data_IF_972974387163
#
_entry.id   IF_972974387163
#
_cell.length_a   1.000
_cell.length_b   1.000
_cell.length_c   1.000
_cell.angle_alpha   90.00
_cell.angle_beta   90.00
_cell.angle_gamma   90.00
#
_symmetry.space_group_name_H-M   'P 1'
#
loop_
_entity.id
_entity.type
_entity.pdbx_description
1 polymer ?
#
# COMPACT_ATOMS: atom_id res chain seq x y z
N UNK A 1 42.72 44.71 22.90
CA UNK A 1 42.28 44.18 21.99
C UNK A 1 42.14 43.33 21.75
N UNK A 2 40.76 41.87 21.92
CA UNK A 2 40.77 40.96 22.11
C UNK A 2 41.19 39.71 20.92
N UNK A 3 42.19 39.40 20.28
CA UNK A 3 42.14 37.91 19.33
C UNK A 3 41.17 37.43 18.68
N UNK A 4 40.05 37.72 18.49
CA UNK A 4 39.11 36.68 17.45
C UNK A 4 39.68 35.42 17.31
N UNK A 5 39.80 34.18 18.03
CA UNK A 5 40.21 32.93 17.08
C UNK A 5 39.34 32.55 15.94
N UNK A 6 39.99 32.76 14.77
CA UNK A 6 39.15 32.65 13.48
C UNK A 6 39.22 31.16 13.21
N UNK A 7 40.31 30.38 13.72
CA UNK A 7 39.99 29.13 13.88
C UNK A 7 38.66 28.06 14.80
N UNK A 8 38.37 28.98 15.58
CA UNK A 8 37.31 28.42 16.32
C UNK A 8 35.95 28.85 15.52
N UNK A 9 36.05 29.49 14.89
CA UNK A 9 34.93 30.39 14.01
C UNK A 9 34.74 29.24 12.96
N UNK A 10 35.33 29.20 12.55
CA UNK A 10 35.85 28.36 10.96
C UNK A 10 35.11 27.06 11.70
N UNK A 11 35.28 26.17 12.35
CA UNK A 11 35.42 24.74 12.85
C UNK A 11 33.52 25.15 13.51
N UNK A 12 33.09 25.83 14.17
CA UNK A 12 31.95 26.38 14.38
C UNK A 12 30.46 26.55 13.15
N UNK A 13 31.49 26.87 11.99
CA UNK A 13 30.44 27.36 11.00
C UNK A 13 30.80 26.13 9.82
N UNK A 14 31.90 25.37 9.90
CA UNK A 14 31.81 23.26 9.15
C UNK A 14 30.82 23.11 9.96
N UNK A 15 30.29 22.61 11.47
CA UNK A 15 29.69 21.92 12.36
C UNK A 15 28.32 22.22 12.21
N UNK A 16 28.15 23.49 11.71
CA UNK A 16 26.43 24.29 11.44
C UNK A 16 26.33 23.74 9.86
N UNK A 17 27.25 23.70 9.24
CA UNK A 17 26.83 22.88 7.56
C UNK A 17 26.61 21.78 7.80
N UNK A 18 27.23 20.73 8.37
CA UNK A 18 27.03 19.65 8.58
C UNK A 18 25.54 19.41 9.38
N UNK A 19 25.31 19.84 9.84
CA UNK A 19 23.62 19.88 10.71
C UNK A 19 22.02 20.12 9.69
N UNK A 20 22.70 20.64 8.65
CA UNK A 20 21.90 21.43 7.64
C UNK A 20 21.71 20.22 6.53
N UNK A 21 22.24 19.00 6.47
CA UNK A 21 22.64 18.04 5.32
C UNK A 21 21.04 17.15 5.46
N UNK A 22 20.39 16.83 6.59
CA UNK A 22 19.40 15.64 6.64
C UNK A 22 17.87 16.76 7.08
N UNK A 23 17.23 17.01 5.31
CA UNK A 23 16.39 17.06 5.40
C UNK A 23 15.26 15.93 5.44
N UNK A 24 14.47 15.27 6.25
CA UNK A 24 13.65 13.95 5.83
C UNK A 24 13.07 14.41 4.70
N UNK A 25 12.92 13.83 3.80
CA UNK A 25 11.90 14.08 2.25
C UNK A 25 10.65 13.14 3.00
N UNK A 26 9.81 13.83 3.23
CA UNK A 26 8.79 13.70 4.21
C UNK A 26 7.72 13.66 2.72
N UNK A 27 7.55 12.11 2.46
CA UNK A 27 6.71 11.63 1.42
C UNK A 27 4.86 11.99 1.62
N UNK A 28 4.16 12.84 0.87
CA UNK A 28 3.19 13.62 1.39
C UNK A 28 2.27 12.95 0.15
N UNK A 29 1.17 12.52 0.59
CA UNK A 29 0.01 12.07 -0.31
C UNK A 29 -0.62 13.11 -1.48
N UNK A 30 -0.60 12.84 -2.85
CA UNK A 30 -0.63 14.03 -3.38
C UNK A 30 -2.15 13.65 -3.71
N UNK A 31 -3.20 14.94 -3.35
CA UNK A 31 -4.44 14.61 -3.39
C UNK A 31 -4.79 16.30 -4.22
N UNK A 32 -6.17 15.28 -5.32
CA UNK A 32 -6.65 15.69 -6.18
C UNK A 32 -7.82 16.43 -6.26
N UNK A 33 -8.84 17.39 -6.37
CA UNK A 33 -10.10 17.27 -6.57
C UNK A 33 -10.92 16.58 -8.43
N UNK A 34 -11.63 15.89 -8.16
CA UNK A 34 -12.37 15.30 -9.55
C UNK A 34 -13.61 15.27 -10.22
N UNK A 35 -13.56 14.87 -10.67
CA UNK A 35 -15.34 15.36 -11.18
C UNK A 35 -15.99 13.83 -11.25
N UNK A 36 -16.04 13.23 -10.25
CA UNK A 36 -16.20 11.94 -9.81
C UNK A 36 -17.86 12.21 -9.39
N UNK A 37 -18.85 11.07 -10.11
CA UNK A 37 -20.08 11.08 -9.24
C UNK A 37 -19.77 10.56 -7.79
N UNK A 38 -21.11 11.04 -7.14
CA UNK A 38 -21.68 10.67 -6.15
C UNK A 38 -22.52 9.38 -6.49
N UNK A 39 -21.48 8.37 -5.38
CA UNK A 39 -22.04 6.93 -5.60
C UNK A 39 -22.16 6.25 -4.09
N UNK A 40 -21.88 7.03 -3.10
CA UNK A 40 -22.08 6.36 -1.60
C UNK A 40 -20.92 5.37 -1.71
N UNK A 41 -19.73 5.06 -2.16
CA UNK A 41 -18.54 4.23 -2.33
C UNK A 41 -17.40 4.85 -2.60
N UNK A 42 -15.84 4.35 -3.18
CA UNK A 42 -14.97 4.54 -3.20
C UNK A 42 -14.17 4.11 -4.22
N UNK A 43 -12.85 3.85 -4.80
CA UNK A 43 -12.61 3.54 -5.99
C UNK A 43 -11.57 3.32 -5.35
N UNK A 44 -10.63 2.28 -5.50
CA UNK A 44 -9.28 1.80 -5.41
C UNK A 44 -8.44 1.42 -7.18
N UNK A 45 -7.37 2.46 -7.12
CA UNK A 45 -6.65 1.41 -8.14
C UNK A 45 -5.31 1.95 -8.44
N UNK A 46 -4.58 0.94 -9.09
CA UNK A 46 -5.02 -0.11 -10.23
C UNK A 46 -5.48 -1.55 -9.16
N UNK A 47 -6.65 -2.19 -9.88
CA UNK A 47 -6.50 -3.27 -8.97
C UNK A 47 -5.78 -4.02 -9.31
N UNK A 48 -4.88 -4.40 -9.76
CA UNK A 48 -4.03 -5.65 -10.04
C UNK A 48 -2.74 -4.57 -10.26
N UNK A 49 -1.62 -5.58 -9.60
CA UNK A 49 -0.18 -5.16 -10.28
C UNK A 49 0.70 -5.94 -10.11
N UNK A 50 1.49 -6.37 -11.44
CA UNK A 50 2.24 -7.22 -11.96
C UNK A 50 3.39 -7.22 -12.14
N UNK A 51 4.93 -7.54 -11.42
CA UNK A 51 5.98 -6.86 -10.93
C UNK A 51 6.65 -7.92 -11.70
N UNK A 52 8.07 -8.26 -12.49
CA UNK A 52 9.34 -8.93 -12.25
C UNK A 52 10.77 -8.17 -11.71
N UNK A 53 10.99 -8.85 -10.19
CA UNK A 53 11.88 -7.94 -9.85
C UNK A 53 13.17 -8.75 -9.51
N UNK A 54 14.02 -7.82 -9.68
CA UNK A 54 15.76 -8.66 -8.77
C UNK A 54 15.73 -8.77 -7.63
N UNK A 55 16.41 -9.76 -6.94
CA UNK A 55 17.08 -9.54 -5.54
C UNK A 55 17.54 -8.42 -5.07
N UNK A 56 17.09 -7.18 -4.10
CA UNK A 56 17.73 -5.98 -3.78
C UNK A 56 17.27 -5.44 -4.76
N UNK A 57 16.20 -5.12 -5.50
CA UNK A 57 15.68 -4.03 -6.15
C UNK A 57 14.31 -3.43 -5.19
N UNK A 58 14.24 -2.41 -5.23
CA UNK A 58 13.30 -1.64 -5.09
C UNK A 58 12.82 -0.66 -5.99
N UNK A 59 10.89 -0.73 -6.24
CA UNK A 59 10.40 0.06 -6.95
C UNK A 59 9.43 0.31 -6.41
N UNK A 60 8.80 1.74 -6.34
CA UNK A 60 7.22 2.49 -6.16
C UNK A 60 6.44 2.05 -6.81
N UNK A 61 5.66 2.29 -6.86
CA UNK A 61 4.05 2.23 -7.23
C UNK A 61 2.70 2.77 -6.81
N UNK A 62 2.40 3.83 -7.59
CA UNK A 62 1.05 4.73 -6.87
C UNK A 62 0.20 3.84 -6.88
N UNK A 63 -0.90 4.01 -5.82
CA UNK A 63 -1.92 3.45 -5.61
C UNK A 63 -3.43 5.20 -5.70
N UNK A 64 -4.06 5.03 -6.46
CA UNK A 64 -5.38 6.21 -5.82
C UNK A 64 -6.44 5.41 -5.29
N UNK A 65 -7.06 6.67 -4.73
CA UNK A 65 -8.16 6.34 -4.13
C UNK A 65 -9.17 7.19 -4.20
N UNK A 66 -10.05 7.31 -4.83
CA UNK A 66 -11.15 8.65 -4.82
C UNK A 66 -12.42 8.21 -3.95
N UNK A 67 -12.53 9.44 -3.06
CA UNK A 67 -13.80 9.22 -2.60
C UNK A 67 -14.91 9.62 -3.17
N UNK A 68 -16.00 8.78 -3.26
CA UNK A 68 -17.27 8.87 -4.23
C UNK A 68 -18.26 9.20 -3.49
N UNK A 69 -18.28 9.30 -1.90
CA UNK A 69 -19.83 9.77 -1.50
C UNK A 69 -19.71 11.42 -1.06
N UNK A 70 -21.06 11.42 -0.19
CA UNK A 70 -20.90 12.86 -0.21
C UNK A 70 -20.35 13.82 0.96
N UNK A 71 -19.44 13.29 1.92
CA UNK A 71 -18.85 13.59 3.00
C UNK A 71 -17.33 13.37 2.83
N UNK A 72 -16.70 13.88 3.86
CA UNK A 72 -15.61 13.89 4.70
C UNK A 72 -15.13 12.28 5.03
N UNK A 73 -14.27 10.89 4.56
CA UNK A 73 -13.73 9.31 4.59
C UNK A 73 -12.33 9.54 5.27
N UNK A 74 -12.41 8.51 6.05
CA UNK A 74 -10.57 8.21 6.29
C UNK A 74 -10.36 7.34 6.38
N UNK A 75 -9.47 7.34 5.11
CA UNK A 75 -8.77 5.98 4.55
C UNK A 75 -7.62 5.17 5.24
N UNK A 76 -7.65 4.13 5.60
CA UNK A 76 -7.02 3.28 6.38
C UNK A 76 -6.24 2.21 5.26
N UNK A 77 -4.67 2.01 4.92
CA UNK A 77 -4.10 0.95 4.19
C UNK A 77 -3.53 0.01 5.11
N UNK A 78 -4.03 -1.35 4.61
CA UNK A 78 -3.07 -1.88 5.00
C UNK A 78 -2.66 -3.42 4.26
N UNK A 79 -1.78 -3.99 4.71
CA UNK A 79 -1.41 -5.32 3.99
C UNK A 79 -1.79 -6.35 4.36
N UNK A 80 -2.63 -6.74 3.34
CA UNK A 80 -2.80 -8.54 4.10
C UNK A 80 -2.21 -9.81 2.70
N UNK A 81 -2.01 -10.68 3.57
CA UNK A 81 -1.87 -11.72 2.32
C UNK A 81 -3.22 -13.19 1.59
N UNK A 82 -2.83 -13.05 0.44
CA UNK A 82 -4.25 -13.91 -0.04
C UNK A 82 -3.95 -15.28 -0.57
N UNK A 83 -4.80 -15.94 -0.89
CA UNK A 83 -4.46 -17.13 -1.39
C UNK A 83 -5.57 -17.16 -2.67
N UNK A 84 -5.56 -18.08 -3.36
CA UNK A 84 -6.37 -18.49 -4.78
C UNK A 84 -7.79 -19.32 -3.66
N UNK A 85 -8.74 -19.05 -3.89
CA UNK A 85 -10.23 -19.32 -4.06
C UNK A 85 -10.46 -20.92 -4.70
N UNK A 86 -11.03 -21.96 -4.04
CA UNK A 86 -11.90 -22.94 -4.83
C UNK A 86 -12.76 -22.76 -5.02
N UNK A 87 -13.77 -21.70 -4.24
CA UNK A 87 -14.90 -21.38 -4.58
C UNK A 87 -14.52 -20.30 -5.75
N UNK A 88 -15.58 -20.87 -7.33
CA UNK A 88 -15.96 -20.23 -8.31
C UNK A 88 -16.79 -18.97 -7.81
N UNK A 89 -17.05 -18.65 -7.49
CA UNK A 89 -17.64 -17.49 -6.78
C UNK A 89 -16.87 -15.99 -6.25
N UNK A 90 -15.57 -16.74 -6.07
CA UNK A 90 -14.66 -15.66 -5.40
C UNK A 90 -13.33 -16.04 -5.91
N UNK A 91 -12.31 -15.06 -6.52
CA UNK A 91 -10.93 -15.41 -6.98
C UNK A 91 -9.62 -15.86 -6.25
N UNK A 92 -10.08 -14.94 -5.04
CA UNK A 92 -8.95 -14.85 -3.86
C UNK A 92 -10.01 -15.28 -2.58
N UNK A 93 -8.90 -15.27 -1.75
CA UNK A 93 -9.26 -15.47 -0.11
C UNK A 93 -8.56 -14.39 0.82
N UNK A 94 -8.64 -13.48 1.26
CA UNK A 94 -8.24 -12.59 2.04
C UNK A 94 -7.84 -13.60 3.54
N UNK A 95 -6.39 -13.72 4.07
CA UNK A 95 -6.33 -14.62 5.32
C UNK A 95 -5.89 -13.74 6.37
N UNK A 96 -6.27 -12.15 6.47
CA UNK A 96 -5.86 -11.51 7.91
C UNK A 96 -4.99 -11.75 8.59
N UNK A 97 -5.05 -12.25 9.67
CA UNK A 97 -3.65 -12.28 10.29
C UNK A 97 -2.55 -13.42 9.77
N UNK A 98 -3.17 -14.31 9.40
CA UNK A 98 -2.42 -15.53 8.54
C UNK A 98 -1.66 -14.88 7.91
N UNK A 99 -0.26 -16.16 7.27
CA UNK A 99 0.34 -15.50 6.40
C UNK A 99 0.39 -17.06 5.27
N UNK A 100 0.61 -16.22 3.98
CA UNK A 100 0.64 -17.26 2.88
C UNK A 100 2.48 -17.44 2.92
N UNK A 101 2.58 -19.05 2.74
CA UNK A 101 4.25 -19.45 2.18
C UNK A 101 4.46 -18.41 1.20
N UNK A 102 3.59 -17.60 0.21
CA UNK A 102 4.29 -16.87 -0.85
C UNK A 102 3.99 -15.54 -0.13
N UNK A 103 4.19 -15.19 0.72
CA UNK A 103 3.75 -13.26 1.47
C UNK A 103 5.15 -12.91 0.88
N UNK A 104 4.22 -11.26 0.52
CA UNK A 104 5.19 -9.89 0.29
C UNK A 104 4.94 -9.23 1.28
N UNK A 105 4.01 -9.64 2.66
CA UNK A 105 3.80 -8.91 3.35
C UNK A 105 4.99 -7.87 4.04
N UNK A 106 6.00 -8.88 4.06
CA UNK A 106 7.52 -7.89 4.42
C UNK A 106 7.86 -7.19 3.63
N UNK A 107 7.59 -7.31 1.91
CA UNK A 107 8.63 -6.76 1.45
C UNK A 107 7.84 -5.34 0.78
N UNK A 108 6.28 -5.24 0.80
CA UNK A 108 5.31 -4.17 0.45
C UNK A 108 5.15 -3.65 1.66
N UNK A 109 5.06 -1.97 1.48
CA UNK A 109 4.91 -1.08 2.38
C UNK A 109 4.51 0.45 1.79
N UNK A 110 2.82 0.61 2.15
CA UNK A 110 2.26 1.92 2.19
C UNK A 110 3.14 2.91 2.50
N UNK A 111 3.26 4.16 1.68
CA UNK A 111 3.93 5.36 2.81
C UNK A 111 3.22 5.86 3.63
N UNK A 112 2.00 6.06 3.15
CA UNK A 112 0.58 6.53 3.75
C UNK A 112 -0.68 5.09 4.55
N UNK A 113 -0.37 5.25 5.98
CA UNK A 113 -0.87 4.55 6.09
C UNK A 113 -2.49 4.58 6.71
N UNK A 114 -2.83 6.09 6.43
CA UNK A 114 -4.29 6.36 7.00
C UNK A 114 -4.25 8.04 6.25
N UNK A 115 -5.08 8.76 5.95
CA UNK A 115 -5.07 9.83 4.82
C UNK A 115 -7.34 10.38 5.14
N UNK A 116 -7.16 11.43 5.01
CA UNK A 116 -8.44 11.92 4.64
C UNK A 116 -8.92 12.34 3.38
N UNK A 117 -9.75 12.32 2.66
CA UNK A 117 -10.37 12.50 1.46
C UNK A 117 -11.42 13.14 1.77
N UNK A 118 -11.89 14.73 1.18
CA UNK A 118 -13.07 15.32 1.06
C UNK A 118 -14.17 14.40 0.05
N UNK A 119 -15.28 14.91 -0.45
CA UNK A 119 -16.20 14.58 -1.52
C UNK A 119 -15.52 14.66 -2.39
N UNK A 120 -15.61 13.89 -3.09
CA UNK A 120 -14.99 13.67 -4.95
C UNK A 120 -13.48 14.01 -5.23
N UNK A 121 -12.89 13.98 -3.61
CA UNK A 121 -11.38 14.17 -3.81
C UNK A 121 -10.46 12.44 -4.30
N UNK A 122 -9.48 13.06 -4.87
CA UNK A 122 -8.12 11.51 -5.11
C UNK A 122 -7.19 11.76 -4.36
N UNK A 123 -7.01 10.70 -3.78
CA UNK A 123 -5.76 10.99 -2.99
C UNK A 123 -4.73 9.48 -3.69
N UNK A 124 -3.50 10.06 -3.94
CA UNK A 124 -2.87 9.12 -4.51
C UNK A 124 -1.63 8.96 -3.60
N UNK A 125 -1.28 7.34 -3.16
CA UNK A 125 -0.14 7.35 -2.15
C UNK A 125 0.91 6.46 -2.89
N UNK A 126 1.97 6.12 -2.34
CA UNK A 126 3.06 5.71 -2.72
C UNK A 126 2.99 4.53 -2.39
N UNK A 127 3.32 3.35 -2.96
CA UNK A 127 3.63 1.84 -2.22
C UNK A 127 4.84 1.32 -2.38
N UNK A 128 5.92 1.08 -1.59
CA UNK A 128 6.82 0.89 -1.48
C UNK A 128 6.97 -0.69 -1.77
N UNK A 129 7.44 -1.25 -2.98
CA UNK A 129 7.72 -2.70 -3.23
C UNK A 129 9.59 -2.85 -2.95
N UNK A 130 9.85 -3.34 -1.92
CA UNK A 130 11.57 -3.47 -1.65
C UNK A 130 11.79 -4.90 -1.85
N UNK A 131 12.60 -5.65 -2.23
CA UNK A 131 13.11 -7.01 -2.77
C UNK A 131 14.56 -7.37 -1.53
N UNK A 132 14.51 -8.37 -0.91
CA UNK A 132 15.80 -8.27 -0.20
C UNK A 132 16.81 -9.45 -0.85
N UNK A 133 18.02 -9.37 -0.47
CA UNK A 133 19.37 -9.60 -1.34
C UNK A 133 18.98 -11.17 -0.93
N UNK A 134 18.36 -11.81 -0.19
CA UNK A 134 18.37 -13.31 0.36
C UNK A 134 16.63 -13.73 0.12
N UNK A 135 15.73 -12.68 -1.07
CA UNK A 135 14.93 -13.46 -1.03
C UNK A 135 14.58 -14.86 -2.17
N UNK A 136 13.81 -15.70 -1.65
CA UNK A 136 13.45 -16.58 -2.34
C UNK A 136 12.78 -16.48 -3.52
N UNK A 137 13.39 -17.14 -4.81
CA UNK A 137 12.88 -16.85 -6.21
C UNK A 137 11.66 -17.31 -6.64
N UNK A 138 11.09 -16.69 -7.66
CA UNK A 138 9.45 -17.46 -7.73
C UNK A 138 8.74 -16.33 -6.96
N UNK A 139 6.88 -16.60 -7.23
CA UNK A 139 6.01 -16.06 -6.88
C UNK A 139 5.40 -15.13 -5.51
N UNK A 140 5.75 -13.96 -5.07
CA UNK A 140 4.88 -13.44 -4.15
C UNK A 140 3.98 -12.34 -4.71
N UNK A 141 2.87 -12.84 -3.40
CA UNK A 141 1.31 -12.44 -3.03
C UNK A 141 0.95 -11.57 -1.84
N UNK A 142 0.61 -10.36 -1.96
CA UNK A 142 0.07 -9.46 -1.25
C UNK A 142 -1.22 -8.58 -1.65
N UNK A 143 -1.87 -8.02 -0.92
CA UNK A 143 -3.11 -7.16 -1.21
C UNK A 143 -2.43 -5.98 -0.41
N UNK A 144 -3.09 -4.81 -0.87
CA UNK A 144 -2.93 -3.51 -0.31
C UNK A 144 -5.03 -3.05 -0.61
N UNK A 145 -4.89 -3.00 1.31
CA UNK A 145 -6.07 -3.04 1.43
C UNK A 145 -6.27 -1.57 1.80
N UNK A 146 -7.87 -0.94 1.53
CA UNK A 146 -7.96 0.69 1.36
C UNK A 146 -9.30 0.18 2.43
N UNK A 147 -9.83 0.60 3.69
CA UNK A 147 -10.24 0.81 4.46
C UNK A 147 -11.23 1.92 4.27
N UNK A 148 -12.52 2.81 4.73
CA UNK A 148 -13.26 3.59 4.58
C UNK A 148 -14.21 3.59 6.02
N UNK A 149 -13.97 5.07 6.60
CA UNK A 149 -14.79 5.07 7.82
C UNK A 149 -15.28 6.70 7.83
N UNK A 150 -16.41 6.73 8.23
CA UNK A 150 -16.58 8.55 8.72
C UNK A 150 -15.53 9.17 9.24
N UNK A 151 -15.23 10.45 8.49
CA UNK A 151 -14.48 11.36 9.59
C UNK A 151 -15.12 11.48 10.96
N UNK A 152 -14.47 11.84 11.94
CA UNK A 152 -14.86 11.76 14.14
C UNK A 152 -15.69 12.68 14.04
N UNK A 153 -15.79 13.97 13.59
CA UNK A 153 -16.76 14.81 13.60
C UNK A 153 -18.24 14.21 13.35
N UNK A 154 -18.72 13.45 12.51
CA UNK A 154 -20.08 12.57 12.74
C UNK A 154 -20.60 11.56 13.27
N UNK A 155 -19.44 11.00 13.90
CA UNK A 155 -19.60 9.84 15.19
C UNK A 155 -20.87 10.22 16.43
N UNK A 156 -20.65 11.24 16.33
CA UNK A 156 -21.41 11.61 17.42
C UNK A 156 -22.76 11.94 17.31
N UNK A 157 -23.18 12.08 15.88
CA UNK A 157 -24.61 11.87 15.47
C UNK A 157 -25.00 10.92 15.25
N UNK A 158 -24.68 9.74 15.46
CA UNK A 158 -24.71 8.22 14.69
C UNK A 158 -25.01 7.35 16.17
N UNK A 159 -25.61 7.85 16.99
CA UNK A 159 -25.72 6.68 18.42
C UNK A 159 -26.45 5.61 18.09
N UNK A 160 -26.90 5.33 17.25
CA UNK A 160 -28.07 4.70 16.97
C UNK A 160 -28.03 3.76 15.34
N UNK A 161 -26.57 4.17 14.80
CA UNK A 161 -26.81 3.72 13.27
C UNK A 161 -25.62 2.28 12.83
N UNK A 162 -26.04 1.78 12.45
CA UNK A 162 -25.11 0.15 11.76
C UNK A 162 -24.25 0.82 10.99
N UNK A 163 -22.87 1.21 11.87
CA UNK A 163 -21.43 1.46 11.07
C UNK A 163 -21.06 0.30 9.60
N UNK A 164 -21.07 0.75 8.39
CA UNK A 164 -20.56 -0.05 7.33
C UNK A 164 -19.16 0.10 7.16
N UNK A 165 -18.28 -0.54 7.13
CA UNK A 165 -16.62 -0.11 6.89
C UNK A 165 -17.09 -1.07 4.94
N UNK A 166 -16.71 -0.42 4.19
CA UNK A 166 -16.22 -0.91 3.18
C UNK A 166 -14.79 -1.19 2.51
N UNK A 167 -14.31 -2.21 2.36
CA UNK A 167 -12.66 -2.50 2.25
C UNK A 167 -12.91 -2.68 0.73
N UNK A 168 -11.71 -2.61 0.03
CA UNK A 168 -11.34 -2.46 -1.37
C UNK A 168 -9.71 -3.09 -1.17
N UNK A 169 -9.47 -4.19 -1.67
CA UNK A 169 -8.19 -4.53 -2.13
C UNK A 169 -7.64 -4.53 -3.62
N UNK A 170 -5.78 -3.90 -3.57
CA UNK A 170 -5.69 -3.87 -4.87
C UNK A 170 -4.48 -4.96 -4.71
N UNK A 171 -4.68 -5.94 -5.73
CA UNK A 171 -3.68 -7.28 -5.46
C UNK A 171 -2.08 -7.00 -6.07
N UNK A 172 -1.17 -7.38 -5.24
CA UNK A 172 0.24 -7.44 -5.87
C UNK A 172 0.71 -8.76 -5.93
N UNK A 173 1.46 -9.03 -7.52
CA UNK A 173 2.18 -9.88 -8.13
C UNK A 173 3.37 -10.02 -8.30
N UNK A 174 3.89 -10.52 -7.80
CA UNK A 174 5.65 -9.86 -7.48
C UNK A 174 6.23 -11.56 -7.81
N UNK A 175 7.05 -11.31 -9.14
CA UNK A 175 7.89 -12.64 -9.44
C UNK A 175 9.41 -12.01 -9.18
N UNK A 176 10.25 -12.58 -8.00
CA UNK A 176 11.66 -12.64 -8.28
C UNK A 176 12.28 -13.22 -8.81
N UNK A 177 13.44 -13.00 -9.63
CA UNK A 177 14.15 -13.25 -10.87
C UNK A 177 15.13 -14.59 -9.86
N UNK A 178 15.60 -15.64 -10.78
CA UNK A 178 16.28 -16.85 -10.14
C UNK A 178 15.30 -18.30 -10.70
N UNK A 179 16.04 -19.15 -10.01
CA UNK A 179 15.62 -20.97 -10.44
C UNK A 179 14.76 -20.61 -9.43
N UNK A 180 13.98 -21.32 -10.19
CA UNK A 180 12.57 -22.11 -9.40
C UNK A 180 12.06 -23.64 -9.43
N UNK A 181 12.15 -24.46 -8.54
CA UNK A 181 11.86 -25.76 -8.80
C UNK A 181 10.01 -25.78 -9.56
N UNK A 182 9.93 -25.83 -10.26
CA UNK A 182 8.63 -26.23 -10.49
C UNK A 182 8.02 -27.55 -10.78
N UNK A 183 6.94 -27.87 -9.82
CA UNK A 183 6.66 -29.39 -10.66
C UNK A 183 5.59 -29.29 -10.50
N UNK A 184 4.48 -30.58 -11.51
CA UNK A 184 3.28 -30.11 -11.77
C UNK A 184 2.88 -31.69 -11.73
N UNK A 185 1.80 -31.94 -11.41
CA UNK A 185 0.96 -33.57 -11.46
C UNK A 185 -0.27 -33.27 -11.49
N UNK A 186 -0.61 -34.03 -12.68
CA UNK A 186 -2.20 -34.27 -13.22
C UNK A 186 -2.69 -35.40 -12.24
N UNK A 187 -3.92 -34.56 -11.30
CA UNK A 187 -3.86 -35.49 -10.29
C UNK A 187 -5.41 -36.36 -10.16
N UNK A 188 -6.36 -35.67 -11.30
CA UNK A 188 -7.52 -36.27 -11.89
C UNK A 188 -7.74 -34.77 -12.86
N UNK A 189 -8.61 -35.88 -14.12
CA UNK A 189 -9.54 -35.15 -15.12
C UNK A 189 -11.24 -36.13 -14.50
N UNK A 190 -11.87 -35.13 -15.21
CA UNK A 190 -13.45 -35.01 -14.98
C UNK A 190 -14.50 -33.99 -16.08
N UNK A 191 -14.58 -34.95 -17.01
CA UNK A 191 -15.22 -34.54 -17.82
C UNK A 191 -17.03 -34.38 -17.48
N UNK A 192 -17.84 -33.64 -17.79
CA UNK A 192 -19.12 -33.23 -16.92
C UNK A 192 -19.93 -33.79 -18.30
N UNK A 193 -20.85 -34.73 -18.11
CA UNK A 193 -21.39 -34.36 -19.54
C UNK A 193 -22.48 -33.42 -19.16
N UNK A 194 -22.52 -32.95 -20.17
CA UNK A 194 -23.88 -31.94 -20.74
C UNK A 194 -25.24 -32.13 -20.98
#
# INVERSE_FOLDING_TARGET
>A
MKKINLSRWCAFLVLLLLFFGFIPTASAITITDTSAEIRDDFVVGPAKTELFLKRGEKVTKSLSVVNRTDREQIFTVEIEDFTGSRDLKQSVVLLGNDRSPYSLRDYIKPEQNSFKLKSKQRGVIDVVISIPNDAEPGGHYGSVLVSSAPSSQEEDELDNKTRTISRIGALYFVRVEGKVKEDAKLTGFRMENS
#
